data_IF_513796151697
#
_entry.id   IF_513796151697
#
_cell.length_a   1.000
_cell.length_b   1.000
_cell.length_c   1.000
_cell.angle_alpha   90.00
_cell.angle_beta   90.00
_cell.angle_gamma   90.00
#
_symmetry.space_group_name_H-M   'P 1'
#
loop_
_entity.id
_entity.type
_entity.pdbx_description
1 polymer ?
#
# COMPACT_ATOMS: atom_id res chain seq x y z
N UNK A 1 -9.74 11.54 4.44
CA UNK A 1 -10.16 11.70 3.02
C UNK A 1 -9.40 13.11 2.73
N UNK A 2 -10.06 13.92 3.78
CA UNK A 2 -10.00 15.63 3.76
C UNK A 2 -8.88 15.99 4.19
N UNK A 3 -8.08 15.25 4.96
CA UNK A 3 -6.38 15.72 5.59
C UNK A 3 -5.12 15.42 4.36
N UNK A 4 -5.74 14.43 3.27
CA UNK A 4 -4.63 14.79 1.78
C UNK A 4 -5.45 15.39 1.05
N UNK A 5 -5.66 15.23 -0.60
CA UNK A 5 -5.73 15.70 -1.46
C UNK A 5 -7.05 16.62 -1.75
N UNK A 6 -8.06 16.81 -0.82
CA UNK A 6 -9.24 17.52 -1.14
C UNK A 6 -8.84 18.85 0.09
N UNK A 7 -7.94 18.60 0.66
CA UNK A 7 -7.61 19.78 1.74
C UNK A 7 -6.65 20.40 1.01
N UNK A 8 -5.84 20.38 -0.59
CA UNK A 8 -5.88 21.24 -1.37
C UNK A 8 -6.47 21.39 -2.47
N UNK A 9 -7.48 20.91 -2.84
CA UNK A 9 -8.12 20.92 -3.91
C UNK A 9 -7.97 19.88 -4.77
N UNK A 10 -6.84 18.83 -4.72
CA UNK A 10 -6.43 17.93 -6.05
C UNK A 10 -7.48 17.15 -5.60
N UNK A 11 -8.10 16.41 -6.78
CA UNK A 11 -9.12 15.22 -6.92
C UNK A 11 -8.61 14.15 -6.73
N UNK A 12 -9.52 13.18 -5.94
CA UNK A 12 -9.49 12.17 -5.51
C UNK A 12 -8.99 11.63 -6.91
N UNK A 13 -8.17 10.34 -6.73
CA UNK A 13 -7.38 9.30 -7.51
C UNK A 13 -8.63 8.40 -7.92
N UNK A 14 -8.80 7.93 -9.54
CA UNK A 14 -9.47 7.51 -9.47
C UNK A 14 -9.36 5.65 -9.03
N UNK A 15 -8.12 5.30 -9.35
CA UNK A 15 -7.55 4.00 -8.97
C UNK A 15 -6.01 4.11 -7.96
N UNK A 16 -5.52 3.33 -7.32
CA UNK A 16 -4.34 3.70 -6.94
C UNK A 16 -4.07 2.16 -7.49
N UNK A 17 -2.55 2.28 -7.58
CA UNK A 17 -1.62 1.19 -8.12
C UNK A 17 -0.43 0.92 -7.30
N UNK A 18 -0.54 -0.25 -6.45
CA UNK A 18 0.69 -0.09 -5.27
C UNK A 18 1.47 -0.94 -5.02
N UNK A 19 2.68 -0.90 -5.68
CA UNK A 19 4.24 -2.27 -5.55
C UNK A 19 4.04 -1.64 -4.34
N UNK A 20 4.56 -3.11 -4.01
CA UNK A 20 5.05 -3.14 -2.58
C UNK A 20 5.03 -2.22 -1.01
N UNK A 21 3.79 -1.67 -1.13
CA UNK A 21 3.80 -0.60 -0.30
C UNK A 21 3.97 0.00 1.26
N UNK A 22 4.72 0.65 2.04
CA UNK A 22 4.73 0.65 2.78
C UNK A 22 3.91 1.76 3.69
N UNK A 23 2.71 0.88 4.14
CA UNK A 23 1.44 1.96 4.30
C UNK A 23 1.21 1.67 6.18
N UNK A 24 1.68 0.82 6.90
CA UNK A 24 1.29 0.27 8.46
C UNK A 24 2.55 0.98 9.10
N UNK A 25 2.46 1.58 10.17
CA UNK A 25 3.52 2.47 10.42
C UNK A 25 3.69 2.07 12.06
N UNK A 26 2.13 1.58 12.41
CA UNK A 26 2.20 0.68 13.58
C UNK A 26 3.06 -0.64 14.19
N UNK A 27 3.66 -0.04 15.26
CA UNK A 27 4.76 -1.28 15.28
C UNK A 27 5.99 -1.07 14.48
N UNK A 28 6.03 -0.21 13.94
CA UNK A 28 7.35 -0.02 13.10
C UNK A 28 8.45 0.29 14.18
N UNK A 29 9.86 -0.87 13.78
CA UNK A 29 11.41 -0.64 14.62
C UNK A 29 11.81 0.66 15.07
N UNK A 30 12.38 0.69 16.22
CA UNK A 30 13.15 1.92 16.50
C UNK A 30 14.17 2.76 15.17
N UNK A 31 14.71 2.23 14.84
CA UNK A 31 15.32 2.67 13.14
C UNK A 31 14.32 3.30 12.50
N UNK A 32 13.12 2.99 12.11
CA UNK A 32 12.01 3.89 11.86
C UNK A 32 11.92 4.66 12.29
N UNK A 33 11.81 5.44 13.44
CA UNK A 33 11.58 6.59 14.30
C UNK A 33 12.43 7.39 13.84
N UNK A 34 13.85 7.16 13.85
CA UNK A 34 14.63 8.06 13.39
C UNK A 34 14.59 8.48 12.25
N UNK A 35 13.94 8.09 11.25
CA UNK A 35 13.34 8.25 9.51
C UNK A 35 12.22 9.39 9.45
N UNK A 36 11.44 9.33 10.79
CA UNK A 36 10.04 9.94 11.37
C UNK A 36 10.49 11.07 12.73
N UNK A 37 10.27 12.10 12.63
CA UNK A 37 10.69 13.49 13.33
C UNK A 37 10.00 12.01 15.14
N UNK A 38 10.81 12.67 15.92
CA UNK A 38 10.67 11.94 17.30
C UNK A 38 9.71 12.65 17.86
N UNK A 39 9.48 13.54 17.75
CA UNK A 39 8.01 14.10 18.99
C UNK A 39 6.91 14.15 19.09
N UNK A 40 6.70 13.31 17.91
CA UNK A 40 4.83 12.95 18.10
C UNK A 40 4.30 11.98 17.57
N UNK A 41 5.17 10.80 17.62
CA UNK A 41 5.72 9.61 16.77
C UNK A 41 4.35 8.80 16.80
N UNK A 42 3.16 8.33 17.80
CA UNK A 42 2.36 7.97 18.11
C UNK A 42 1.01 8.59 17.38
N UNK A 43 0.92 9.67 17.37
CA UNK A 43 -0.29 10.39 16.27
C UNK A 43 -0.18 10.15 14.83
N UNK A 44 1.39 10.55 14.42
CA UNK A 44 2.23 10.48 13.52
C UNK A 44 1.85 9.36 12.63
N UNK A 45 1.99 7.77 13.44
CA UNK A 45 1.59 6.38 12.68
C UNK A 45 0.30 6.41 13.21
N UNK A 46 -0.29 6.57 13.87
CA UNK A 46 -1.87 6.38 13.64
C UNK A 46 -2.72 7.25 12.18
N UNK A 47 -2.16 8.59 12.03
CA UNK A 47 -2.98 9.25 11.01
C UNK A 47 -2.18 8.98 10.19
N UNK A 48 -0.85 8.35 10.00
CA UNK A 48 -0.33 7.74 8.52
C UNK A 48 -0.94 6.09 7.79
N UNK A 49 -1.43 5.47 9.21
CA UNK A 49 -1.49 4.20 8.81
C UNK A 49 -2.78 3.99 7.65
N UNK A 50 -2.40 3.37 6.68
CA UNK A 50 -3.36 3.86 5.65
C UNK A 50 -4.29 2.69 5.79
N UNK A 51 -4.05 1.43 6.35
CA UNK A 51 -5.23 0.81 6.76
C UNK A 51 -6.25 1.43 7.49
N UNK A 52 -5.64 2.22 8.41
CA UNK A 52 -7.07 2.33 9.35
C UNK A 52 -7.79 3.72 8.84
N UNK A 53 -7.39 4.38 7.77
CA UNK A 53 -8.21 5.11 6.34
C UNK A 53 -8.68 4.82 5.85
N UNK A 54 -8.96 3.28 5.37
CA UNK A 54 -9.95 2.96 4.40
C UNK A 54 -10.96 2.97 4.43
N UNK A 55 -12.18 3.81 4.05
CA UNK A 55 -13.62 3.67 3.91
C UNK A 55 -14.03 3.11 2.51
N UNK A 56 -15.34 3.50 2.21
CA UNK A 56 -15.94 2.51 1.24
C UNK A 56 -15.67 3.69 0.46
N UNK A 57 -15.13 4.81 0.24
CA UNK A 57 -15.11 5.77 -0.85
C UNK A 57 -13.76 5.70 -1.15
N UNK A 58 -12.74 4.70 -0.39
CA UNK A 58 -11.19 4.76 -0.50
C UNK A 58 -11.00 4.11 -2.43
N UNK A 59 -10.02 4.92 -3.31
CA UNK A 59 -10.21 4.73 -4.25
C UNK A 59 -10.10 3.19 -4.67
N UNK A 60 -10.72 2.51 -5.77
CA UNK A 60 -10.27 1.11 -6.01
C UNK A 60 -8.69 0.66 -6.26
N UNK A 61 -8.54 -0.47 -5.44
CA UNK A 61 -6.79 -0.54 -5.73
C UNK A 61 -6.19 -1.99 -6.02
N UNK A 62 -5.03 -1.59 -6.68
CA UNK A 62 -4.22 -2.77 -6.94
C UNK A 62 -3.12 -2.08 -6.46
N UNK A 63 -2.61 -3.95 -5.70
CA UNK A 63 -1.50 -3.68 -4.96
C UNK A 63 -0.38 -5.28 -4.82
N UNK A 64 0.72 -5.50 -4.82
CA UNK A 64 1.35 -6.46 -4.64
C UNK A 64 2.75 -6.19 -3.63
N UNK A 65 2.67 -7.27 -3.44
CA UNK A 65 3.87 -7.31 -2.27
C UNK A 65 4.55 -9.19 -2.39
N UNK A 66 6.17 -8.80 -2.04
CA UNK A 66 6.80 -10.25 -1.61
C UNK A 66 6.28 -10.69 -0.32
N UNK A 67 5.92 -11.86 -0.05
CA UNK A 67 6.24 -12.60 0.85
C UNK A 67 7.01 -12.62 1.55
N UNK A 68 8.37 -13.03 1.08
CA UNK A 68 9.87 -13.03 1.40
C UNK A 68 10.40 -11.49 1.42
N UNK A 69 9.80 -10.31 1.36
CA UNK A 69 10.16 -9.55 1.88
C UNK A 69 11.32 -8.62 2.58
N UNK A 70 12.64 -9.04 2.66
CA UNK A 70 13.33 -9.38 3.96
C UNK A 70 13.36 -7.80 4.32
N UNK A 71 13.06 -6.58 3.45
CA UNK A 71 13.81 -5.11 3.86
C UNK A 71 12.02 -5.01 5.02
N UNK A 72 11.13 -5.68 4.43
CA UNK A 72 9.72 -5.25 5.61
C UNK A 72 9.73 -6.07 6.98
N UNK A 73 10.33 -7.75 7.01
CA UNK A 73 10.81 -8.07 7.98
C UNK A 73 11.43 -7.30 8.77
N UNK A 74 12.75 -6.66 8.40
CA UNK A 74 14.10 -5.55 8.99
C UNK A 74 13.44 -4.76 9.87
N UNK A 75 12.55 -3.66 8.95
CA UNK A 75 13.05 -2.61 9.44
C UNK A 75 11.24 -1.97 9.50
N UNK A 76 10.07 -2.53 9.06
CA UNK A 76 8.92 -2.28 9.34
C UNK A 76 8.19 -3.31 9.64
N UNK A 77 6.91 -3.18 9.93
CA UNK A 77 5.80 -4.18 10.24
C UNK A 77 5.50 -4.96 8.62
N UNK A 78 5.81 -6.53 9.11
CA UNK A 78 6.27 -7.59 7.82
C UNK A 78 4.67 -7.24 7.15
N UNK A 79 3.90 -7.05 7.63
CA UNK A 79 2.48 -7.38 7.15
C UNK A 79 1.66 -6.45 6.32
N UNK A 80 2.82 -5.58 5.74
CA UNK A 80 2.32 -4.46 4.96
C UNK A 80 0.80 -4.62 3.77
N UNK A 81 1.11 -5.23 3.49
CA UNK A 81 0.29 -5.93 2.51
C UNK A 81 -0.80 -6.71 3.01
N UNK A 82 -0.48 -7.93 3.77
CA UNK A 82 -1.48 -8.10 3.90
C UNK A 82 -2.95 -7.32 4.73
N UNK A 83 -2.19 -6.41 5.32
CA UNK A 83 -2.96 -5.88 6.32
C UNK A 83 -3.94 -4.35 5.48
N UNK A 84 -3.20 -3.72 4.18
CA UNK A 84 -4.36 -3.28 3.29
C UNK A 84 -5.46 -4.10 2.95
N UNK A 85 -4.17 -5.16 2.40
CA UNK A 85 -5.39 -5.84 1.58
C UNK A 85 -7.05 -6.43 2.00
N UNK A 86 -6.81 -6.91 3.45
CA UNK A 86 -7.89 -7.01 4.76
C UNK A 86 -8.37 -5.96 4.74
N UNK A 87 -8.36 -4.23 4.72
CA UNK A 87 -9.01 -3.20 5.24
C UNK A 87 -9.60 -2.47 4.11
N UNK A 88 -9.31 -3.27 2.71
CA UNK A 88 -10.07 -2.68 1.50
C UNK A 88 -11.21 -3.79 1.28
N UNK A 89 -10.92 -5.09 1.59
CA UNK A 89 -11.77 -5.93 1.73
C UNK A 89 -13.05 -5.56 2.43
N UNK A 90 -12.33 -5.22 3.56
CA UNK A 90 -13.54 -5.36 5.36
C UNK A 90 -14.88 -3.86 4.59
N UNK A 91 -13.75 -2.96 3.56
CA UNK A 91 -14.59 -1.64 3.45
C UNK A 91 -14.98 -1.70 2.14
N UNK A 92 -15.61 -2.96 1.36
CA UNK A 92 -15.81 -3.05 0.20
C UNK A 92 -15.53 -2.38 -1.25
N UNK A 93 -13.89 -2.07 -0.76
CA UNK A 93 -13.44 -1.52 -1.69
C UNK A 93 -12.88 -2.31 -2.83
N UNK A 94 -12.97 -2.12 -4.18
CA UNK A 94 -12.98 -2.87 -5.97
C UNK A 94 -11.04 -3.24 -5.47
N UNK A 95 -10.48 -4.57 -5.18
CA UNK A 95 -9.80 -4.59 -5.42
C UNK A 95 -8.63 -5.56 -6.20
N UNK A 96 -7.35 -5.58 -6.10
CA UNK A 96 -6.68 -7.08 -6.81
C UNK A 96 -5.53 -6.84 -5.72
N UNK A 97 -5.54 -8.12 -5.41
CA UNK A 97 -3.95 -8.51 -4.46
C UNK A 97 -3.27 -9.30 -4.77
N UNK A 98 -1.86 -8.88 -5.65
CA UNK A 98 -0.92 -10.05 -6.08
C UNK A 98 0.10 -10.59 -5.11
N UNK A 99 0.71 -11.83 -4.53
CA UNK A 99 1.61 -11.90 -3.85
C UNK A 99 2.85 -12.91 -4.37
N UNK A 100 3.75 -12.37 -4.79
CA UNK A 100 5.06 -12.98 -5.10
C UNK A 100 6.00 -13.47 -3.85
N UNK A 101 6.56 -14.71 -4.43
CA UNK A 101 7.35 -15.26 -3.47
C UNK A 101 8.76 -15.09 -3.45
N UNK A 102 8.98 -14.72 -4.87
CA UNK A 102 10.60 -14.00 -5.04
C UNK A 102 10.91 -12.95 -5.41
N UNK A 103 9.86 -11.93 -4.99
CA UNK A 103 10.10 -10.57 -5.66
C UNK A 103 10.59 -9.90 -4.16
N UNK A 104 11.55 -9.13 -4.41
CA UNK A 104 12.07 -8.12 -2.98
C UNK A 104 11.31 -6.98 -3.11
N UNK A 105 11.60 -6.12 -2.37
CA UNK A 105 11.85 -4.47 -2.15
C UNK A 105 11.99 -4.11 -3.41
N UNK A 106 11.90 -2.84 -3.83
CA UNK A 106 12.62 -2.06 -4.49
C UNK A 106 12.89 -2.30 -6.28
N UNK A 107 11.92 -3.32 -6.54
CA UNK A 107 12.67 -4.54 -8.11
C UNK A 107 11.95 -3.26 -8.99
N UNK A 108 11.00 -2.50 -9.31
CA UNK A 108 10.41 -1.65 -9.82
C UNK A 108 9.46 -2.65 -10.55
N UNK A 109 10.04 -2.66 -12.15
CA UNK A 109 8.79 -3.81 -12.99
C UNK A 109 9.25 -4.98 -13.24
N UNK A 110 10.15 -5.51 -11.84
CA UNK A 110 9.92 -6.79 -11.69
C UNK A 110 10.97 -7.57 -12.33
N UNK A 111 11.93 -7.09 -13.39
CA UNK A 111 12.29 -8.01 -14.55
C UNK A 111 12.79 -9.28 -13.57
N UNK A 112 12.86 -10.83 -14.77
CA UNK A 112 13.18 -11.28 -13.94
C UNK A 112 13.04 -12.19 -12.84
N UNK A 113 11.87 -11.66 -12.16
CA UNK A 113 11.17 -12.18 -10.90
C UNK A 113 9.74 -12.86 -11.32
N UNK A 114 9.57 -13.51 -10.12
CA UNK A 114 7.63 -13.61 -10.62
C UNK A 114 6.46 -12.70 -10.52
N UNK A 115 6.94 -11.43 -10.17
CA UNK A 115 6.41 -10.42 -10.33
C UNK A 115 6.59 -9.54 -11.85
N UNK A 116 7.49 -10.46 -12.63
CA UNK A 116 7.51 -9.64 -14.11
C UNK A 116 5.73 -9.78 -14.82
N UNK A 117 5.69 -8.38 -14.80
CA UNK A 117 4.21 -8.23 -15.99
C UNK A 117 2.94 -7.70 -15.03
N UNK A 118 3.60 -7.07 -13.32
CA UNK A 118 2.76 -6.92 -12.92
C UNK A 118 1.99 -5.73 -13.18
N UNK A 119 2.59 -4.97 -13.79
CA UNK A 119 2.04 -3.92 -14.69
C UNK A 119 1.08 -3.93 -15.64
N UNK A 120 1.25 -4.65 -16.48
CA UNK A 120 -0.03 -5.00 -17.31
C UNK A 120 -1.37 -5.70 -16.76
N UNK A 121 -0.66 -6.47 -15.45
CA UNK A 121 -2.06 -6.89 -14.35
C UNK A 121 -2.76 -5.58 -13.92
N UNK A 122 -1.61 -4.38 -13.33
CA UNK A 122 -2.08 -3.44 -13.04
C UNK A 122 -2.88 -2.34 -13.57
N UNK A 123 -2.46 -2.55 -14.70
CA UNK A 123 -3.27 -1.52 -16.64
C UNK A 123 -4.78 -2.50 -16.45
N UNK A 124 -4.66 -3.55 -16.61
CA UNK A 124 -6.03 -4.53 -16.90
C UNK A 124 -6.95 -4.35 -15.92
N UNK A 125 -6.48 -4.61 -14.10
CA UNK A 125 -7.31 -3.96 -12.98
C UNK A 125 -8.02 -2.54 -13.33
N UNK A 126 -7.21 -1.97 -13.90
CA UNK A 126 -7.04 0.01 -14.30
C UNK A 126 -8.46 -0.01 -14.98
N UNK A 127 -8.41 -0.30 -16.02
CA UNK A 127 -9.05 -0.50 -16.97
C UNK A 127 -10.60 -1.52 -16.69
N UNK A 128 -10.76 -2.45 -16.17
CA UNK A 128 -12.02 -3.13 -15.55
C UNK A 128 -12.86 -1.95 -14.41
N UNK A 129 -11.86 -1.27 -13.46
CA UNK A 129 -12.58 -0.19 -12.47
C UNK A 129 -12.84 0.96 -13.27
N UNK A 130 -12.67 1.61 -14.50
CA UNK A 130 -12.99 2.83 -15.01
C UNK A 130 -14.06 3.01 -16.23
N UNK A 131 -14.02 1.68 -16.61
CA UNK A 131 -15.72 0.97 -17.46
C UNK A 131 -17.00 1.34 -16.37
N UNK A 132 -17.09 1.22 -15.10
CA UNK A 132 -18.06 1.42 -14.28
C UNK A 132 -18.28 2.54 -13.86
#
# INVERSE_FOLDING_TARGET
EEKGWGRYGVPKPGVLLLAYPINNFLGAKPAYHLLMDTDRLERRYYSYTVSKLVTPDYPPTFLWYGRNDLMLKAFVYPLQGPTLAKALEASGVPNRVEVYDNAKHGIGIGAGTDAEGWVADAAEFWQSVSEE
#
